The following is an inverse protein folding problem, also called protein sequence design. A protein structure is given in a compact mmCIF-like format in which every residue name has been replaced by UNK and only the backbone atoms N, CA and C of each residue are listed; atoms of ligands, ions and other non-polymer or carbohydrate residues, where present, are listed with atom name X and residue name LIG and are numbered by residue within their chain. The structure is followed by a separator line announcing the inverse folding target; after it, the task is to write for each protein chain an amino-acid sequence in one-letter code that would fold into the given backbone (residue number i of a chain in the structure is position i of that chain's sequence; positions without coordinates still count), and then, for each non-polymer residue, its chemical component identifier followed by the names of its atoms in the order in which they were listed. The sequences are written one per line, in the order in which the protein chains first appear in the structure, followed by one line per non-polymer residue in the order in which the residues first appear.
data_IF_894599543927
#
_entry.id   IF_894599543927
#
_cell.length_a   1.000
_cell.length_b   1.000
_cell.length_c   1.000
_cell.angle_alpha   90.00
_cell.angle_beta   90.00
_cell.angle_gamma   90.00
#
_symmetry.space_group_name_H-M   'P 1'
#
loop_
_entity.id
_entity.type
_entity.pdbx_description
1 polymer ?
#
# COMPACT_ATOMS: atom_id res chain seq x y z
N UNK A 1 -3.92 -0.43 27.08
CA UNK A 1 -3.89 -0.32 25.89
C UNK A 1 -4.20 -1.58 24.78
N UNK A 2 -4.84 -2.28 24.30
CA UNK A 2 -4.90 -3.22 23.66
C UNK A 2 -4.68 -3.31 22.16
N UNK A 3 -3.50 -3.10 21.70
CA UNK A 3 -3.30 -2.26 20.63
C UNK A 3 -3.02 -3.43 19.96
N UNK A 4 -3.12 -5.23 20.48
CA UNK A 4 -3.31 -5.97 19.32
C UNK A 4 -5.04 -6.49 19.57
N UNK A 5 -6.16 -5.73 19.87
CA UNK A 5 -7.21 -5.88 19.89
C UNK A 5 -7.87 -5.92 18.48
N UNK A 6 -8.97 -7.09 18.03
CA UNK A 6 -9.49 -6.97 17.74
C UNK A 6 -10.73 -6.93 16.86
N UNK A 7 -11.83 -5.84 16.20
CA UNK A 7 -13.15 -5.78 16.01
C UNK A 7 -13.60 -7.19 15.26
N UNK A 8 -14.88 -7.50 15.38
CA UNK A 8 -15.62 -8.63 14.90
C UNK A 8 -14.97 -9.18 13.95
N UNK A 9 -14.72 -8.37 12.74
CA UNK A 9 -14.20 -8.45 11.37
C UNK A 9 -12.86 -8.92 11.68
N UNK A 10 -12.01 -8.81 12.97
CA UNK A 10 -10.44 -8.85 13.27
C UNK A 10 -10.04 -7.75 12.78
N UNK A 11 -10.52 -6.54 12.48
CA UNK A 11 -9.92 -5.32 12.14
C UNK A 11 -9.01 -4.86 13.49
N UNK A 12 -7.93 -4.44 13.43
CA UNK A 12 -6.98 -3.70 14.44
C UNK A 12 -6.84 -2.07 14.65
N UNK A 13 -6.75 -1.92 15.72
CA UNK A 13 -6.71 -0.29 15.70
C UNK A 13 -6.03 0.26 14.66
N UNK A 14 -4.78 -0.39 14.25
CA UNK A 14 -4.21 0.45 13.50
C UNK A 14 -4.75 0.44 12.18
N UNK A 15 -5.69 -0.56 11.69
CA UNK A 15 -6.10 -1.22 10.65
C UNK A 15 -7.67 0.39 10.44
N UNK A 16 -8.39 0.68 11.50
CA UNK A 16 -8.96 1.53 11.99
C UNK A 16 -8.73 3.34 11.45
N UNK A 17 -6.97 3.51 11.95
CA UNK A 17 -6.42 4.72 12.11
C UNK A 17 -5.80 4.71 10.64
N UNK A 18 -5.44 3.57 9.73
CA UNK A 18 -5.14 3.86 8.72
C UNK A 18 -6.25 3.94 7.73
N UNK A 19 -7.34 3.59 7.84
CA UNK A 19 -8.99 3.71 7.32
C UNK A 19 -9.24 5.43 7.56
N UNK A 20 -8.78 5.94 8.59
CA UNK A 20 -9.11 7.06 8.67
C UNK A 20 -7.90 8.31 8.16
N UNK A 21 -6.95 7.83 8.23
CA UNK A 21 -5.99 8.56 7.40
C UNK A 21 -5.27 9.31 8.91
N UNK A 22 -5.01 8.58 9.93
CA UNK A 22 -5.05 8.94 10.80
C UNK A 22 -3.07 8.92 11.38
N UNK A 23 -2.46 9.02 10.92
CA UNK A 23 -1.15 8.78 10.50
C UNK A 23 -0.77 8.83 12.38
N UNK A 24 -0.50 10.12 13.42
CA UNK A 24 -0.57 10.27 14.32
C UNK A 24 -1.06 9.43 15.56
N UNK A 25 -2.40 8.49 14.95
CA UNK A 25 -2.80 7.48 15.89
C UNK A 25 -1.71 6.62 16.06
N UNK A 26 -1.23 6.40 14.69
CA UNK A 26 -0.51 5.34 13.99
C UNK A 26 0.78 5.49 15.00
N UNK A 27 1.18 6.72 15.15
CA UNK A 27 2.61 7.02 15.29
C UNK A 27 2.39 6.88 17.04
N UNK A 28 1.34 7.23 17.82
CA UNK A 28 0.70 7.44 18.73
C UNK A 28 1.17 5.81 19.88
N UNK A 29 0.31 4.67 19.07
CA UNK A 29 0.25 3.10 19.19
C UNK A 29 1.40 2.17 18.65
N UNK A 30 2.43 2.70 18.25
CA UNK A 30 3.27 2.12 17.11
C UNK A 30 4.45 1.79 18.86
N UNK A 31 4.88 0.36 18.57
CA UNK A 31 5.34 -0.71 19.53
C UNK A 31 6.24 -1.47 18.55
N UNK A 32 6.42 -1.16 16.76
CA UNK A 32 6.97 -2.28 16.17
C UNK A 32 6.83 -2.49 14.82
N UNK A 33 6.71 -2.93 13.82
CA UNK A 33 6.69 -3.18 12.61
C UNK A 33 5.27 -4.27 12.61
N UNK A 34 5.31 -5.05 13.88
CA UNK A 34 4.36 -6.38 13.32
C UNK A 34 2.97 -6.13 13.85
N UNK A 35 2.70 -5.03 14.62
CA UNK A 35 1.37 -4.51 14.88
C UNK A 35 0.93 -3.77 13.44
N UNK A 36 1.31 -3.39 12.53
CA UNK A 36 0.91 -3.17 11.40
C UNK A 36 0.84 -4.10 10.40
N UNK A 37 1.55 -5.19 10.19
CA UNK A 37 1.60 -6.03 9.80
C UNK A 37 0.46 -7.25 10.13
N UNK A 38 -0.51 -7.14 11.12
CA UNK A 38 -1.25 -7.68 11.65
C UNK A 38 -2.67 -7.68 10.42
N UNK A 39 -2.86 -8.90 10.04
CA UNK A 39 -4.05 -9.01 9.09
C UNK A 39 -5.55 -9.31 9.98
N UNK A 40 -6.50 -8.86 9.22
CA UNK A 40 -8.31 -8.57 9.75
C UNK A 40 -8.02 -10.20 9.24
N UNK A 41 -9.76 -10.63 9.60
CA UNK A 41 -9.77 -11.55 9.18
C UNK A 41 -9.88 -12.15 7.86
N UNK A 42 -10.27 -11.00 7.11
CA UNK A 42 -10.01 -11.71 5.35
C UNK A 42 -8.69 -11.49 5.23
N UNK A 43 -7.77 -11.10 5.71
CA UNK A 43 -6.36 -11.45 5.45
C UNK A 43 -5.98 -9.88 5.20
N UNK A 44 -6.61 -8.87 5.44
CA UNK A 44 -6.26 -7.41 5.32
C UNK A 44 -5.58 -6.74 5.76
N UNK A 45 -4.47 -6.06 5.60
CA UNK A 45 -3.30 -5.20 6.42
C UNK A 45 -3.85 -3.74 6.68
N UNK A 46 -2.99 -3.18 7.30
CA UNK A 46 -3.10 -1.21 7.40
C UNK A 46 -2.44 -1.08 5.83
N UNK A 47 -1.50 -1.66 5.65
CA UNK A 47 -0.93 -1.08 4.24
C UNK A 47 -2.01 -1.28 3.17
N UNK A 48 -3.21 -2.25 3.08
CA UNK A 48 -4.22 -2.33 2.30
C UNK A 48 -5.02 -1.20 2.27
N UNK A 49 -5.61 -0.87 3.68
CA UNK A 49 -6.47 0.06 4.41
C UNK A 49 -5.88 1.63 3.69
N UNK A 50 -4.74 1.65 3.84
CA UNK A 50 -4.46 2.91 3.41
C UNK A 50 -3.94 3.40 2.19
N UNK A 51 -4.05 2.19 1.35
CA UNK A 51 -3.78 2.43 -0.31
C UNK A 51 -5.01 2.72 -0.69
N UNK A 52 -5.92 1.73 -0.20
CA UNK A 52 -7.60 1.47 -0.43
C UNK A 52 -8.19 2.96 -0.94
N UNK A 53 -7.98 3.61 0.74
CA UNK A 53 -8.49 4.77 0.87
C UNK A 53 -7.48 5.86 0.14
N UNK A 54 -6.37 5.87 -0.14
CA UNK A 54 -5.39 6.99 -1.12
C UNK A 54 -4.63 7.91 0.38
N UNK A 55 -4.41 7.14 1.09
CA UNK A 55 -3.92 8.03 2.28
C UNK A 55 -2.30 8.12 1.75
N UNK A 56 -1.68 8.81 1.74
CA UNK A 56 -0.52 8.99 0.81
C UNK A 56 0.62 8.88 2.70
N UNK A 57 0.44 9.54 3.28
CA UNK A 57 1.14 10.07 4.33
C UNK A 57 0.93 9.11 5.40
N UNK A 58 -0.19 7.96 5.45
CA UNK A 58 -0.07 6.96 6.31
C UNK A 58 0.87 6.22 5.89
N UNK A 59 0.41 5.35 4.59
CA UNK A 59 1.65 4.75 3.21
C UNK A 59 2.65 4.58 3.33
N UNK A 60 2.99 6.34 3.50
CA UNK A 60 4.51 6.40 3.82
C UNK A 60 4.97 5.84 4.80
N UNK A 61 3.99 6.27 6.40
CA UNK A 61 4.74 5.57 7.59
C UNK A 61 4.70 4.43 7.83
N UNK A 62 3.60 3.27 6.87
CA UNK A 62 3.87 1.82 7.03
C UNK A 62 5.23 1.79 5.81
N UNK A 63 5.45 2.23 5.02
CA UNK A 63 6.73 2.07 4.64
C UNK A 63 7.89 2.30 5.23
N UNK A 64 8.35 3.11 5.89
CA UNK A 64 9.16 3.43 6.73
C UNK A 64 9.21 2.35 7.94
N UNK A 65 8.47 1.76 8.51
CA UNK A 65 8.27 0.92 9.16
C UNK A 65 8.98 -0.76 8.59
N UNK A 66 9.20 -0.72 7.20
CA UNK A 66 9.42 -1.98 6.61
C UNK A 66 8.53 -2.94 6.68
N UNK A 67 6.94 -2.95 6.80
CA UNK A 67 5.83 -3.88 6.70
C UNK A 67 5.93 -4.42 5.79
N UNK A 68 5.31 -6.02 5.60
CA UNK A 68 5.75 -6.62 4.17
C UNK A 68 4.31 -6.11 3.34
N UNK A 69 4.51 -5.65 2.58
CA UNK A 69 4.02 -4.53 1.28
C UNK A 69 3.32 -6.12 0.18
N UNK A 70 3.82 -7.29 0.09
CA UNK A 70 3.60 -8.12 -0.63
C UNK A 70 2.31 -9.17 -0.33
N UNK A 71 1.95 -8.43 1.07
CA UNK A 71 1.02 -9.71 2.06
C UNK A 71 -0.01 -9.56 1.14
N UNK A 72 -0.97 -10.75 0.78
CA UNK A 72 -2.21 -10.97 0.17
C UNK A 72 -3.58 -10.77 0.89
N UNK A 73 -4.68 -10.20 0.81
CA UNK A 73 -5.82 -10.99 1.47
C UNK A 73 -6.20 -12.08 1.33
N UNK A 74 -7.14 -12.32 1.03
CA UNK A 74 -8.08 -13.96 1.27
C UNK A 74 -8.46 -13.68 -0.25
N UNK A 75 -8.53 -12.72 -1.05
CA UNK A 75 -8.90 -12.42 -2.65
C UNK A 75 -7.48 -12.23 -3.33
N UNK A 76 -6.24 -12.92 -2.52
CA UNK A 76 -4.83 -12.41 -3.12
C UNK A 76 -4.68 -10.77 -3.28
N UNK A 77 -5.50 -9.99 -3.08
CA UNK A 77 -5.32 -8.71 -3.48
C UNK A 77 -3.89 -8.17 -2.55
N UNK A 78 -2.93 -7.58 -3.33
CA UNK A 78 -1.67 -6.89 -2.26
C UNK A 78 -2.32 -5.03 -2.53
N UNK A 79 -1.67 -4.45 -1.53
CA UNK A 79 -1.51 -3.12 -1.17
C UNK A 79 -1.26 -2.47 -2.69
N UNK A 80 -0.78 -2.94 -3.32
CA UNK A 80 -0.31 -2.16 -4.37
C UNK A 80 -1.79 -2.31 -5.72
N UNK A 81 -1.98 -3.21 -5.41
CA UNK A 81 -3.48 -3.77 -6.31
C UNK A 81 -4.67 -2.61 -5.53
N UNK A 82 -4.71 -2.26 -4.24
CA UNK A 82 -5.51 -1.36 -3.66
C UNK A 82 -5.36 0.13 -4.43
N UNK A 83 -3.55 0.30 -4.52
CA UNK A 83 -3.52 1.71 -5.13
C UNK A 83 -3.80 1.77 -6.41
N UNK A 84 -3.59 0.91 -7.13
CA UNK A 84 -3.91 0.50 -8.66
C UNK A 84 -5.40 0.92 -8.90
N UNK A 85 -6.37 0.48 -7.79
CA UNK A 85 -7.69 0.25 -8.00
C UNK A 85 -8.23 1.69 -7.69
N UNK A 86 -7.47 2.32 -6.42
CA UNK A 86 -8.10 3.82 -6.35
C UNK A 86 -7.73 5.06 -6.90
N UNK A 87 -6.99 4.52 -7.46
CA UNK A 87 -6.25 5.49 -8.94
C UNK A 87 -5.12 6.35 -8.44
N UNK A 88 -4.31 5.92 -7.15
CA UNK A 88 -3.73 6.85 -6.25
C UNK A 88 -2.32 6.43 -7.49
N UNK A 89 -2.13 7.38 -8.01
CA UNK A 89 -0.26 7.13 -8.72
C UNK A 89 0.43 7.65 -7.60
N UNK A 90 0.36 8.36 -6.86
CA UNK A 90 1.39 8.89 -5.93
C UNK A 90 1.85 7.51 -4.89
N UNK A 91 0.58 6.65 -4.43
CA UNK A 91 0.45 5.79 -3.71
C UNK A 91 1.31 4.60 -4.39
N UNK A 92 0.61 3.98 -6.06
CA UNK A 92 1.62 2.88 -6.81
C UNK A 92 3.17 3.52 -6.70
N UNK A 93 3.64 4.59 -6.78
CA UNK A 93 5.24 4.94 -7.21
C UNK A 93 5.84 5.01 -5.55
N UNK A 94 4.92 5.16 -4.80
CA UNK A 94 5.46 4.71 -3.39
C UNK A 94 5.85 3.71 -2.87
N UNK A 95 4.82 2.51 -3.35
CA UNK A 95 4.75 0.83 -2.78
C UNK A 95 5.91 0.60 -4.14
N UNK A 96 6.07 0.68 -5.14
CA UNK A 96 7.02 0.09 -5.92
C UNK A 96 8.44 0.49 -6.02
N UNK A 97 8.65 1.79 -5.32
CA UNK A 97 9.94 2.56 -4.57
C UNK A 97 10.30 1.83 -3.46
N UNK A 98 9.67 1.25 -2.78
CA UNK A 98 9.53 0.25 -1.41
C UNK A 98 9.66 -1.14 -1.53
N UNK A 99 9.77 -1.36 -3.36
CA UNK A 99 10.01 -2.66 -3.68
C UNK A 99 8.85 -3.74 -3.38
N UNK A 100 7.75 -3.38 -3.53
CA UNK A 100 6.31 -3.92 -3.57
C UNK A 100 6.41 -5.01 -4.93
N UNK A 101 5.80 -5.76 -5.34
CA UNK A 101 6.12 -6.75 -6.20
C UNK A 101 4.88 -6.56 -7.08
N UNK A 102 5.07 -5.79 -8.36
CA UNK A 102 3.75 -5.98 -9.26
C UNK A 102 3.32 -7.00 -10.50
N UNK A 103 3.99 -7.67 -9.77
CA UNK A 103 3.66 -9.24 -10.76
C UNK A 103 3.23 -10.12 -9.61
N UNK A 104 2.97 -9.54 -8.46
CA UNK A 104 1.50 -11.21 -8.04
C UNK A 104 0.53 -10.59 -8.06
N UNK A 105 -0.12 -11.76 -8.79
CA UNK A 105 -1.59 -12.01 -8.67
C UNK A 105 -2.55 -12.15 -7.87
N UNK A 106 -3.76 -12.08 -8.03
CA UNK A 106 -4.74 -11.90 -6.99
C UNK A 106 -5.64 -13.71 -7.29
N UNK A 107 -6.54 -13.85 -6.93
CA UNK A 107 -7.01 -14.65 -7.13
C UNK A 107 -7.98 -15.15 -8.41
N UNK A 108 -8.34 -14.05 -9.10
CA UNK A 108 -8.73 -13.94 -10.38
C UNK A 108 -7.29 -14.01 -11.34
N UNK A 109 -6.44 -14.55 -10.91
CA UNK A 109 -5.43 -14.13 -12.27
C UNK A 109 -4.84 -13.11 -12.57
N UNK A 110 -5.47 -11.77 -11.93
CA UNK A 110 -4.81 -9.84 -12.18
C UNK A 110 -3.63 -9.77 -11.40
N UNK A 111 -2.70 -9.07 -12.31
CA UNK A 111 -2.07 -8.18 -11.96
C UNK A 111 -2.02 -7.15 -11.63
N UNK A 112 -1.15 -6.19 -10.68
CA UNK A 112 -1.68 -4.66 -10.54
C UNK A 112 -1.82 -4.06 -11.90
N UNK A 113 -1.16 -4.22 -13.09
CA UNK A 113 -1.28 -3.67 -14.31
C UNK A 113 -2.76 -4.03 -15.01
N UNK A 114 -2.86 -5.17 -14.49
CA UNK A 114 -4.52 -5.14 -15.72
C UNK A 114 -5.79 -4.61 -14.90
N UNK A 115 -5.10 -4.08 -13.42
CA UNK A 115 -6.12 -3.80 -12.91
C UNK A 115 -6.25 -2.32 -13.08
N UNK A 116 -5.23 -1.50 -13.91
CA UNK A 116 -5.34 -0.05 -14.13
C UNK A 116 -6.19 0.40 -14.96
N UNK A 117 -6.73 1.19 -14.32
CA UNK A 117 -8.44 1.56 -15.21
C UNK A 117 -8.48 3.32 -14.99
N UNK A 118 -9.40 3.71 -16.20
CA UNK A 118 -10.18 5.09 -16.16
C UNK A 118 -9.10 6.18 -16.43
N UNK A 119 -9.05 7.11 -15.90
CA UNK A 119 -8.21 8.44 -16.35
C UNK A 119 -6.92 8.24 -16.26
N UNK A 120 -6.42 7.71 -15.22
CA UNK A 120 -4.63 7.59 -14.50
C UNK A 120 -4.32 6.70 -15.16
N UNK A 121 -4.84 5.50 -16.31
CA UNK A 121 -4.10 4.35 -16.28
C UNK A 121 -3.33 4.33 -17.18
N UNK A 122 -2.65 5.45 -17.97
CA UNK A 122 -1.28 5.55 -18.44
C UNK A 122 -0.05 5.69 -17.39
N UNK A 123 -0.46 6.84 -16.31
CA UNK A 123 -0.21 6.80 -15.24
C UNK A 123 0.73 5.63 -14.75
N UNK A 124 -0.74 4.78 -14.48
CA UNK A 124 -0.67 4.30 -13.12
C UNK A 124 0.12 2.91 -13.69
N UNK A 125 0.26 2.47 -14.88
CA UNK A 125 0.97 1.71 -15.31
C UNK A 125 2.73 2.20 -15.62
N UNK A 126 2.56 3.57 -16.26
CA UNK A 126 4.27 4.12 -15.97
C UNK A 126 4.71 4.12 -14.65
N UNK A 127 3.96 3.79 -13.59
CA UNK A 127 4.33 3.99 -11.75
C UNK A 127 4.88 2.57 -11.59
N UNK A 128 3.70 1.70 -12.61
CA UNK A 128 3.79 0.00 -12.09
C UNK A 128 5.34 0.12 -12.66
N UNK A 129 6.05 0.21 -14.05
CA UNK A 129 7.18 0.14 -14.10
C UNK A 129 8.22 1.21 -13.61
N UNK A 130 7.97 1.50 -12.84
CA UNK A 130 8.93 2.72 -11.73
C UNK A 130 9.42 3.87 -13.04
N UNK A 131 8.47 3.99 -14.36
CA UNK A 131 8.86 5.37 -15.05
C UNK A 131 9.26 6.47 -14.65
N UNK A 132 8.03 6.82 -14.19
CA UNK A 132 7.43 8.38 -13.38
C UNK A 132 8.84 8.61 -12.27
N UNK A 133 9.64 7.62 -11.71
CA UNK A 133 11.22 7.95 -11.24
C UNK A 133 12.12 8.27 -11.71
N UNK A 134 12.15 7.47 -12.76
CA UNK A 134 13.28 7.36 -13.67
C UNK A 134 13.67 8.97 -14.57
N UNK A 135 12.56 9.68 -14.46
CA UNK A 135 12.34 11.27 -14.76
C UNK A 135 13.48 11.83 -13.97
N UNK A 136 13.22 11.61 -12.45
CA UNK A 136 14.24 12.51 -11.88
C UNK A 136 15.33 12.11 -11.73
N UNK A 137 15.75 10.53 -11.74
CA UNK A 137 16.98 9.97 -11.97
C UNK A 137 17.76 10.26 -13.13
N UNK A 138 16.79 10.23 -14.27
CA UNK A 138 18.01 10.69 -15.60
C UNK A 138 18.06 12.20 -15.52
N UNK A 139 17.52 12.75 -14.35
CA UNK A 139 18.30 13.98 -14.58
C UNK A 139 19.49 14.04 -13.54
N UNK A 140 19.64 13.59 -12.71
CA UNK A 140 20.79 13.04 -11.58
C UNK A 140 21.68 12.25 -12.52
N UNK A 141 21.27 11.47 -13.62
CA UNK A 141 22.34 10.49 -14.03
C UNK A 141 23.03 11.85 -15.28
N UNK A 142 21.82 12.34 -16.02
CA UNK A 142 22.76 13.55 -16.78
C UNK A 142 23.36 14.46 -16.43
N UNK A 143 23.23 14.71 -15.46
CA UNK A 143 24.30 15.76 -14.80
C UNK A 143 25.57 15.01 -14.55
N UNK A 144 25.47 14.03 -14.38
CA UNK A 144 26.79 13.16 -14.20
C UNK A 144 27.42 12.85 -15.63
#
# INVERSE_FOLDING_TARGET
MFVRAQSNGGKTAAMFAASGGHVDVLKAMQRGPSLLDLPSADGGTAAMSAAAHGYADVLAYIIEKKCNLNAQDEDGWTALMYAVAAGSVENVQRLIAAGANPKIKNTDGDTAAKLADGKNKDALLAALKGKMRTINEDKKCSVM
#
